data_IF_411005212762
#
_entry.id   IF_411005212762
#
_cell.length_a   1.000
_cell.length_b   1.000
_cell.length_c   1.000
_cell.angle_alpha   90.00
_cell.angle_beta   90.00
_cell.angle_gamma   90.00
#
_symmetry.space_group_name_H-M   'P 1'
#
loop_
_entity.id
_entity.type
_entity.pdbx_description
1 polymer ?
#
# COMPACT_ATOMS: atom_id res chain seq x y z
N UNK A 1 -16.33 3.55 -12.25
CA UNK A 1 -15.40 4.38 -11.18
C UNK A 1 -14.12 3.16 -11.60
N UNK A 2 -12.92 4.24 -11.97
CA UNK A 2 -11.58 3.47 -12.34
C UNK A 2 -11.26 2.73 -11.12
N UNK A 3 -10.15 1.62 -11.27
CA UNK A 3 -9.90 1.51 -10.15
C UNK A 3 -7.70 1.97 -10.11
N UNK A 4 -8.11 1.62 -8.24
CA UNK A 4 -6.89 2.28 -8.35
C UNK A 4 -5.77 2.03 -9.09
N UNK A 5 -5.48 1.16 -9.46
CA UNK A 5 -4.58 0.62 -10.84
C UNK A 5 -4.71 1.34 -11.77
N UNK A 6 -6.21 1.75 -12.52
CA UNK A 6 -6.08 2.51 -13.55
C UNK A 6 -5.54 4.07 -13.42
N UNK A 7 -5.85 4.39 -12.22
CA UNK A 7 -5.60 5.95 -11.72
C UNK A 7 -4.08 6.07 -11.48
N UNK A 8 -3.53 5.16 -10.88
CA UNK A 8 -2.04 4.96 -10.91
C UNK A 8 -1.40 5.02 -12.32
N UNK A 9 -2.29 4.06 -13.06
CA UNK A 9 -1.42 4.10 -14.39
C UNK A 9 -1.56 5.55 -15.22
N UNK A 10 -2.88 6.12 -15.00
CA UNK A 10 -3.22 7.72 -16.01
C UNK A 10 -2.25 8.65 -15.08
N UNK A 11 -2.01 8.59 -13.80
CA UNK A 11 -1.06 9.50 -13.34
C UNK A 11 0.65 9.54 -13.76
N UNK A 12 0.60 7.49 -14.01
CA UNK A 12 2.59 7.96 -14.32
C UNK A 12 2.40 7.57 -16.31
N UNK A 13 1.65 8.00 -16.98
CA UNK A 13 1.49 8.07 -18.19
C UNK A 13 1.28 9.69 -18.66
N UNK A 14 0.87 10.15 -17.62
CA UNK A 14 0.59 11.89 -17.74
C UNK A 14 2.45 12.72 -16.99
N UNK A 15 3.23 11.42 -16.61
CA UNK A 15 4.43 12.05 -16.02
C UNK A 15 5.67 11.35 -16.80
N UNK A 16 5.34 10.44 -17.22
CA UNK A 16 6.32 9.63 -17.97
C UNK A 16 6.36 9.49 -19.42
N UNK A 17 5.41 9.78 -19.87
CA UNK A 17 4.89 9.69 -21.69
C UNK A 17 4.05 8.38 -22.07
N UNK A 18 4.15 7.95 -23.18
CA UNK A 18 3.04 6.87 -23.53
C UNK A 18 3.56 5.63 -22.38
N UNK A 19 2.02 5.09 -21.31
CA UNK A 19 2.67 3.93 -20.61
C UNK A 19 3.44 2.94 -21.54
N UNK A 20 4.34 2.46 -20.49
CA UNK A 20 5.51 1.89 -20.65
C UNK A 20 4.28 0.06 -20.29
N UNK A 21 4.10 -0.17 -21.15
CA UNK A 21 3.45 -1.72 -21.33
C UNK A 21 3.89 -2.58 -20.52
N UNK A 22 3.20 -2.54 -19.27
CA UNK A 22 4.09 -3.80 -18.21
C UNK A 22 3.90 -5.18 -19.30
N UNK A 23 4.34 -6.05 -18.65
CA UNK A 23 4.56 -7.65 -19.31
C UNK A 23 3.48 -8.18 -18.48
N UNK A 24 3.41 -9.65 -18.85
CA UNK A 24 2.55 -10.61 -18.22
C UNK A 24 3.01 -10.40 -16.64
N UNK A 25 4.59 -10.73 -16.35
CA UNK A 25 5.57 -10.99 -15.52
C UNK A 25 5.15 -10.11 -14.94
N UNK A 26 5.46 -8.82 -15.30
CA UNK A 26 5.21 -7.71 -14.72
C UNK A 26 3.75 -7.45 -13.63
N UNK A 27 2.92 -7.69 -14.66
CA UNK A 27 0.86 -7.89 -13.88
C UNK A 27 1.38 -8.31 -12.80
N UNK A 28 1.91 -9.73 -12.89
CA UNK A 28 1.77 -10.68 -11.82
C UNK A 28 2.47 -10.07 -11.02
N UNK A 29 3.43 -9.57 -10.95
CA UNK A 29 4.54 -9.21 -9.78
C UNK A 29 3.86 -8.37 -9.28
N UNK A 30 3.33 -7.30 -9.59
CA UNK A 30 2.53 -6.15 -8.90
C UNK A 30 1.47 -6.91 -8.26
N UNK A 31 0.16 -7.84 -8.67
CA UNK A 31 -0.60 -8.03 -8.01
C UNK A 31 0.25 -8.82 -6.86
N UNK A 32 0.70 -10.06 -7.01
CA UNK A 32 1.32 -10.29 -5.79
C UNK A 32 1.64 -9.25 -4.70
N UNK A 33 2.43 -8.25 -4.98
CA UNK A 33 2.78 -6.81 -3.99
C UNK A 33 1.62 -7.09 -3.08
N UNK A 34 0.35 -6.65 -4.28
CA UNK A 34 -0.68 -5.71 -3.84
C UNK A 34 -1.25 -6.15 -2.62
N UNK A 35 -1.58 -8.22 -3.07
CA UNK A 35 -2.19 -9.13 -2.10
C UNK A 35 -0.79 -9.45 -0.90
N UNK A 36 0.65 -9.52 -0.83
CA UNK A 36 1.59 -9.26 0.31
C UNK A 36 1.20 -7.58 1.01
N UNK A 37 0.92 -6.52 0.60
CA UNK A 37 0.63 -5.47 1.45
C UNK A 37 -0.78 -5.54 2.24
N UNK A 38 -1.72 -5.73 1.34
CA UNK A 38 -3.00 -5.98 1.77
C UNK A 38 -3.20 -7.00 2.92
N UNK A 39 -2.51 -8.14 2.85
CA UNK A 39 -2.47 -9.06 4.25
C UNK A 39 -1.86 -8.56 5.57
N UNK A 40 -0.44 -7.81 5.20
CA UNK A 40 0.01 -7.45 6.38
C UNK A 40 -0.77 -5.79 6.74
N UNK A 41 -1.38 -5.39 5.83
CA UNK A 41 -2.41 -4.27 6.64
C UNK A 41 -3.99 -4.96 7.41
N UNK A 42 -4.09 -5.98 7.12
CA UNK A 42 -5.04 -6.52 7.73
C UNK A 42 -4.78 -6.88 9.13
N UNK A 43 -3.60 -7.67 9.13
CA UNK A 43 -2.74 -8.21 10.67
C UNK A 43 -1.91 -6.78 11.30
N UNK A 44 -1.81 -5.75 10.90
CA UNK A 44 -1.77 -4.65 11.61
C UNK A 44 -2.80 -4.18 12.27
N UNK A 45 -3.99 -4.04 11.66
CA UNK A 45 -5.49 -3.59 12.25
C UNK A 45 -5.14 -4.63 13.46
N UNK A 46 -5.66 -5.79 13.25
CA UNK A 46 -6.25 -6.68 14.05
C UNK A 46 -5.15 -6.85 15.39
N UNK A 47 -3.67 -6.41 15.17
CA UNK A 47 -2.93 -6.56 16.29
C UNK A 47 -3.24 -5.08 17.23
N UNK A 48 -3.43 -3.74 16.38
CA UNK A 48 -4.00 -2.87 17.09
C UNK A 48 -5.36 -2.79 17.77
N UNK A 49 -5.99 -3.64 17.10
CA UNK A 49 -7.42 -3.31 17.90
C UNK A 49 -7.15 -3.82 19.58
N UNK A 50 -6.63 -4.73 19.60
CA UNK A 50 -6.41 -5.59 20.98
C UNK A 50 -6.06 -4.24 21.93
N UNK A 51 -4.97 -3.27 21.52
CA UNK A 51 -4.23 -1.90 22.45
C UNK A 51 -5.17 -0.98 22.09
N UNK A 52 -6.15 -0.62 21.26
CA UNK A 52 -6.86 0.06 21.40
C UNK A 52 -7.96 -0.14 22.26
N UNK A 53 -8.32 -1.32 22.36
CA UNK A 53 -9.38 -1.97 23.27
C UNK A 53 -9.09 -1.96 24.91
N UNK A 54 -7.45 -2.01 24.87
CA UNK A 54 -6.94 -1.87 25.92
C UNK A 54 -7.02 -0.86 26.77
N UNK A 55 -6.58 0.36 26.25
CA UNK A 55 -6.45 1.25 26.07
C UNK A 55 -7.25 2.27 27.65
N UNK A 56 -6.68 2.26 28.59
CA UNK A 56 -7.53 3.49 29.41
C UNK A 56 -7.96 4.89 29.45
N UNK A 57 -7.57 5.53 28.41
CA UNK A 57 -8.08 7.06 28.39
C UNK A 57 -8.26 6.80 26.66
N UNK A 58 -8.72 8.68 27.02
CA UNK A 58 -8.86 8.56 25.56
C UNK A 58 -7.49 9.63 24.70
N UNK A 59 -6.18 10.02 25.35
CA UNK A 59 -5.51 10.41 24.98
C UNK A 59 -4.47 8.79 24.60
N UNK A 60 -4.22 7.71 25.53
CA UNK A 60 -4.10 6.57 25.50
C UNK A 60 -4.47 6.33 23.79
N UNK A 61 -5.38 6.11 24.06
CA UNK A 61 -6.79 5.61 22.79
C UNK A 61 -5.51 6.02 21.28
N UNK A 62 -6.02 7.49 21.15
CA UNK A 62 -5.50 8.67 20.46
C UNK A 62 -3.92 8.12 19.93
N UNK A 63 -2.87 8.32 20.90
CA UNK A 63 -2.08 7.96 20.04
C UNK A 63 -1.58 6.18 20.11
N UNK A 64 -2.06 5.39 20.31
CA UNK A 64 -2.38 4.70 19.70
C UNK A 64 -2.69 4.10 18.27
N UNK A 65 -3.71 4.92 17.97
CA UNK A 65 -4.13 5.31 17.09
C UNK A 65 -3.31 6.34 15.70
N UNK A 66 -2.66 7.01 15.96
CA UNK A 66 -1.80 7.77 15.49
C UNK A 66 -0.69 6.78 15.12
N UNK A 67 0.00 5.92 15.96
CA UNK A 67 0.77 4.75 15.74
C UNK A 67 -0.14 4.02 14.24
N UNK A 68 -1.21 3.40 14.62
CA UNK A 68 -1.90 2.52 13.41
C UNK A 68 -1.61 3.28 12.04
N UNK A 69 -2.35 4.80 12.07
CA UNK A 69 -1.67 5.67 10.81
C UNK A 69 0.11 5.51 10.31
N UNK A 70 0.79 5.92 10.85
CA UNK A 70 2.06 5.56 10.64
C UNK A 70 2.11 4.59 10.23
N UNK A 71 2.19 3.43 10.86
CA UNK A 71 2.09 2.15 10.64
C UNK A 71 1.76 2.23 8.83
N UNK A 72 0.34 2.49 9.26
CA UNK A 72 -0.12 1.98 7.81
C UNK A 72 0.37 2.73 6.16
N UNK A 73 0.75 4.23 6.54
CA UNK A 73 1.12 4.78 5.75
C UNK A 73 3.11 4.17 5.15
N UNK A 74 3.34 4.09 6.01
CA UNK A 74 4.74 3.16 5.87
C UNK A 74 4.61 2.39 5.13
N UNK A 75 3.35 1.12 5.66
CA UNK A 75 3.07 -0.13 4.47
C UNK A 75 2.67 0.33 3.03
N UNK A 76 2.06 1.25 2.93
CA UNK A 76 1.49 2.06 1.80
C UNK A 76 2.51 2.50 0.77
N UNK A 77 3.49 3.35 1.36
CA UNK A 77 4.82 3.68 0.94
C UNK A 77 5.79 2.59 0.68
N UNK A 78 5.50 1.44 1.33
CA UNK A 78 6.67 0.35 0.71
C UNK A 78 5.90 -0.45 -0.22
N UNK A 79 4.67 -0.25 -0.18
CA UNK A 79 3.60 -1.38 -1.29
C UNK A 79 4.41 -0.12 -2.24
N UNK A 80 3.90 0.87 -3.12
CA UNK A 80 4.09 1.73 -3.79
C UNK A 80 5.26 1.69 -4.61
N UNK A 81 6.51 1.96 -3.56
CA UNK A 81 7.58 1.91 -3.69
C UNK A 81 8.13 0.36 -4.33
N UNK A 82 7.86 -0.78 -3.77
CA UNK A 82 8.10 -2.05 -4.49
C UNK A 82 7.52 -2.38 -5.92
N UNK A 83 5.82 -1.55 -6.14
CA UNK A 83 5.40 -1.54 -7.93
C UNK A 83 6.01 -0.87 -8.80
N UNK A 84 6.95 0.24 -8.16
CA UNK A 84 7.62 1.22 -8.63
C UNK A 84 8.73 0.90 -9.41
N UNK A 85 9.78 -0.18 -8.39
CA UNK A 85 10.41 -0.95 -8.75
C UNK A 85 10.23 -1.93 -9.79
N UNK A 86 9.53 -2.68 -9.70
CA UNK A 86 8.76 -3.44 -10.77
C UNK A 86 8.59 -3.05 -12.21
N UNK A 87 8.03 -1.30 -12.04
CA UNK A 87 7.22 -0.86 -13.47
C UNK A 87 9.01 -0.03 -13.92
N UNK A 88 9.84 0.32 -13.35
CA UNK A 88 11.20 0.62 -13.88
C UNK A 88 12.02 -0.53 -14.19
N UNK A 89 11.36 -1.79 -13.78
CA UNK A 89 12.18 -2.75 -14.28
C UNK A 89 12.58 -3.21 -16.03
N UNK A 90 13.59 -3.57 -16.55
CA UNK A 90 13.88 -3.83 -17.93
C UNK A 90 13.01 -5.40 -17.85
N UNK A 91 12.55 -6.00 -19.28
CA UNK A 91 12.28 -7.38 -18.96
C UNK A 91 14.06 -7.58 -20.13
#
# INVERSE_FOLDING_TARGET
MKSAYELAMARLEKSHGPAKKLSDAQRKRIADIDAKYEARVAEQKLAYESKIAAAGSAEERNTVQSELADKLRSLEAGREKEKDAVWESED
#
